data_IF_394038509082
#
_entry.id   IF_394038509082
#
_cell.length_a   1.000
_cell.length_b   1.000
_cell.length_c   1.000
_cell.angle_alpha   90.00
_cell.angle_beta   90.00
_cell.angle_gamma   90.00
#
_symmetry.space_group_name_H-M   'P 1'
#
loop_
_entity.id
_entity.type
_entity.pdbx_description
1 polymer ?
#
# COMPACT_ATOMS: atom_id res chain seq x y z
N UNK A 1 -15.90 -3.05 6.71
CA UNK A 1 -17.64 -4.09 6.00
C UNK A 1 -17.70 -5.30 6.35
N UNK A 2 -16.56 -5.90 5.70
CA UNK A 2 -16.39 -7.41 5.02
C UNK A 2 -16.28 -8.16 6.46
N UNK A 3 -14.96 -7.44 7.58
CA UNK A 3 -15.32 -8.32 9.04
C UNK A 3 -16.39 -8.37 9.39
N UNK A 4 -17.58 -7.72 9.94
CA UNK A 4 -18.24 -6.98 10.42
C UNK A 4 -18.99 -8.31 10.00
N UNK A 5 -19.32 -8.49 8.64
CA UNK A 5 -20.44 -9.06 8.11
C UNK A 5 -20.02 -10.91 8.80
N UNK A 6 -18.70 -10.91 8.61
CA UNK A 6 -18.25 -12.44 8.76
C UNK A 6 -18.39 -12.69 10.24
N UNK A 7 -18.25 -12.06 11.62
CA UNK A 7 -18.37 -12.36 12.51
C UNK A 7 -19.43 -12.37 12.73
N UNK A 8 -20.46 -11.70 12.20
CA UNK A 8 -22.08 -11.80 12.22
C UNK A 8 -23.26 -13.17 12.05
N UNK A 9 -22.05 -13.42 10.50
CA UNK A 9 -22.68 -14.78 10.38
C UNK A 9 -21.79 -15.81 10.62
N UNK A 10 -20.63 -15.69 10.70
CA UNK A 10 -19.84 -17.36 11.24
C UNK A 10 -19.22 -17.36 13.06
N UNK A 11 -19.91 -16.03 13.88
CA UNK A 11 -19.17 -15.94 14.84
C UNK A 11 -18.05 -15.04 15.68
N UNK A 12 -17.73 -15.05 16.70
CA UNK A 12 -16.60 -13.86 17.51
C UNK A 12 -15.50 -14.64 16.96
N UNK A 13 -15.56 -16.19 17.22
CA UNK A 13 -14.05 -16.77 16.35
C UNK A 13 -13.41 -16.34 15.19
N UNK A 14 -14.30 -16.48 14.19
CA UNK A 14 -13.97 -16.40 12.43
C UNK A 14 -13.52 -14.68 12.94
N UNK A 15 -14.05 -14.02 13.58
CA UNK A 15 -13.66 -12.48 14.02
C UNK A 15 -12.08 -12.16 14.64
N UNK A 16 -12.04 -13.40 15.32
CA UNK A 16 -10.59 -13.51 16.17
C UNK A 16 -9.49 -13.87 14.56
N UNK A 17 -9.73 -14.95 14.04
CA UNK A 17 -8.75 -15.24 12.95
C UNK A 17 -8.65 -14.38 11.78
N UNK A 18 -9.96 -13.83 11.69
CA UNK A 18 -9.59 -12.27 10.66
C UNK A 18 -8.78 -11.29 11.08
N UNK A 19 -8.75 -10.99 12.50
CA UNK A 19 -7.82 -9.88 13.08
C UNK A 19 -6.40 -10.09 12.67
N UNK A 20 -6.23 -10.93 12.67
CA UNK A 20 -4.56 -11.68 12.40
C UNK A 20 -4.27 -11.99 11.09
N UNK A 21 -5.23 -12.40 10.60
CA UNK A 21 -4.74 -12.60 9.02
C UNK A 21 -5.45 -11.85 7.94
N UNK A 22 -7.15 -11.43 7.72
CA UNK A 22 -7.31 -10.37 7.01
C UNK A 22 -6.81 -9.09 7.13
N UNK A 23 -7.24 -8.54 8.66
CA UNK A 23 -6.34 -6.99 8.59
C UNK A 23 -5.34 -6.88 8.42
N UNK A 24 -4.42 -6.97 8.62
CA UNK A 24 -3.11 -6.87 8.02
C UNK A 24 -2.70 -7.52 6.56
N UNK A 25 -3.66 -8.51 6.01
CA UNK A 25 -3.41 -8.19 4.57
C UNK A 25 -3.58 -7.10 3.96
N UNK A 26 -5.16 -6.78 4.54
CA UNK A 26 -5.73 -5.44 3.94
C UNK A 26 -4.67 -4.56 3.75
N UNK A 27 -3.96 -4.25 5.15
CA UNK A 27 -3.44 -2.66 5.49
C UNK A 27 -1.70 -3.06 4.44
N UNK A 28 -1.84 -3.85 3.90
CA UNK A 28 -0.21 -4.33 3.12
C UNK A 28 -1.00 -4.62 1.68
N UNK A 29 -1.59 -5.00 1.48
CA UNK A 29 -2.61 -4.58 0.15
C UNK A 29 -2.41 -2.95 0.20
N UNK A 30 -3.05 -2.13 0.83
CA UNK A 30 -3.02 -1.00 0.80
C UNK A 30 -1.25 0.21 0.24
N UNK A 31 -0.61 -0.87 1.58
CA UNK A 31 0.89 0.03 1.03
C UNK A 31 1.47 -0.72 -0.26
N UNK A 32 1.19 -1.62 -0.82
CA UNK A 32 1.37 -1.60 -2.41
C UNK A 32 0.76 -0.70 -3.37
N UNK A 33 -0.53 -0.47 -3.33
CA UNK A 33 -1.08 0.47 -3.94
C UNK A 33 -0.63 1.86 -3.59
N UNK A 34 -0.23 2.10 -2.48
CA UNK A 34 0.03 3.45 -1.87
C UNK A 34 1.79 3.77 -2.40
N UNK A 35 2.65 2.17 -2.46
CA UNK A 35 3.44 2.48 -3.43
C UNK A 35 3.93 3.10 -5.03
N UNK A 36 2.99 1.81 -5.38
CA UNK A 36 3.25 2.01 -7.15
C UNK A 36 2.15 3.84 -7.29
N UNK A 37 1.17 4.22 -6.47
CA UNK A 37 0.53 5.40 -6.65
C UNK A 37 1.79 6.41 -6.26
N UNK A 38 2.38 6.15 -4.68
CA UNK A 38 3.65 7.15 -5.34
C UNK A 38 4.42 7.35 -6.36
N UNK A 39 5.04 6.11 -6.90
CA UNK A 39 5.58 6.36 -8.29
C UNK A 39 5.06 6.61 -9.63
N UNK A 40 3.72 6.70 -9.78
CA UNK A 40 2.82 7.65 -10.58
C UNK A 40 3.05 9.30 -10.59
N UNK A 41 3.37 9.58 -8.83
CA UNK A 41 3.37 10.65 -8.86
C UNK A 41 4.72 11.54 -9.03
N UNK A 42 5.58 10.81 -8.40
CA UNK A 42 6.64 10.54 -9.40
C UNK A 42 7.27 10.86 -10.81
N UNK A 43 6.32 10.45 -11.82
CA UNK A 43 6.49 10.25 -12.82
C UNK A 43 5.93 11.27 -13.56
N UNK A 44 5.08 11.21 -13.28
CA UNK A 44 4.31 12.66 -13.04
C UNK A 44 5.20 13.91 -12.91
N UNK A 45 5.41 14.08 -12.08
CA UNK A 45 6.76 14.97 -11.86
C UNK A 45 7.62 15.12 -12.85
N UNK A 46 8.59 14.35 -13.33
CA UNK A 46 9.17 13.93 -14.03
C UNK A 46 8.84 14.41 -15.36
N UNK A 47 7.28 14.41 -15.82
CA UNK A 47 7.01 14.39 -17.14
C UNK A 47 6.57 13.12 -17.85
N UNK A 48 6.82 12.17 -17.28
CA UNK A 48 7.28 10.61 -17.50
C UNK A 48 5.83 10.10 -17.98
N UNK A 49 4.87 10.32 -18.56
CA UNK A 49 3.45 10.22 -18.73
C UNK A 49 2.93 8.79 -18.81
N UNK A 50 3.91 8.02 -19.66
CA UNK A 50 3.43 6.76 -19.85
C UNK A 50 3.78 5.99 -18.83
N UNK A 51 5.21 5.94 -17.84
CA UNK A 51 5.46 5.39 -16.89
C UNK A 51 4.50 5.83 -15.94
N UNK A 52 4.06 6.65 -15.67
CA UNK A 52 2.85 7.63 -14.78
C UNK A 52 1.60 6.70 -15.13
N UNK A 53 1.42 6.24 -16.40
CA UNK A 53 -0.05 5.12 -16.82
C UNK A 53 0.16 3.74 -15.87
N UNK A 54 1.40 3.45 -16.55
CA UNK A 54 1.62 2.12 -16.24
C UNK A 54 1.75 2.01 -14.62
N UNK A 55 2.25 2.76 -13.50
CA UNK A 55 2.37 2.88 -11.96
C UNK A 55 0.73 2.98 -11.67
N UNK A 56 -0.02 4.14 -12.41
CA UNK A 56 -1.49 3.86 -11.83
C UNK A 56 -1.95 2.61 -12.09
N UNK A 57 -1.81 2.22 -13.26
CA UNK A 57 -2.34 0.97 -13.40
C UNK A 57 -2.16 -0.48 -12.37
N UNK A 58 -0.32 -0.28 -11.94
CA UNK A 58 -0.43 -1.21 -11.11
C UNK A 58 -0.62 -1.07 -9.97
N UNK A 59 -0.67 0.31 -9.37
CA UNK A 59 -1.31 0.61 -8.10
C UNK A 59 -2.80 -0.31 -7.83
N UNK A 60 -4.08 -0.30 -8.35
CA UNK A 60 -4.47 -1.41 -8.31
C UNK A 60 -4.39 -2.86 -9.23
N UNK A 61 -3.88 -3.26 -10.10
CA UNK A 61 -3.98 -4.51 -10.34
C UNK A 61 -3.25 -5.43 -9.65
N UNK A 62 -2.20 -4.61 -8.98
CA UNK A 62 -1.00 -5.46 -7.90
C UNK A 62 -2.24 -5.88 -6.64
N UNK A 63 -2.37 -5.02 -6.24
CA UNK A 63 -3.56 -5.29 -4.45
C UNK A 63 -4.84 -6.17 -4.99
N UNK A 64 -5.19 -5.87 -6.06
CA UNK A 64 -6.41 -6.49 -6.70
C UNK A 64 -6.07 -8.46 -6.41
N UNK A 65 -5.02 -8.81 -7.57
CA UNK A 65 -3.94 -10.25 -7.90
C UNK A 65 -4.19 -10.64 -6.52
N UNK A 66 -3.13 -9.79 -5.24
CA UNK A 66 -2.54 -10.17 -3.97
C UNK A 66 -3.82 -10.79 -3.04
N UNK A 67 -5.25 -9.70 -3.36
CA UNK A 67 -6.31 -9.96 -2.78
C UNK A 67 -7.03 -11.36 -3.49
N UNK A 68 -6.88 -11.34 -4.55
CA UNK A 68 -7.71 -12.32 -5.36
C UNK A 68 -7.10 -13.88 -4.96
N UNK A 69 -5.37 -13.98 -4.78
CA UNK A 69 -5.00 -15.23 -4.39
C UNK A 69 -4.98 -15.20 -3.00
N UNK A 70 -5.59 -13.94 -1.64
CA UNK A 70 -5.87 -14.67 -0.88
C UNK A 70 -6.94 -15.49 -0.34
N UNK A 71 -7.66 -15.20 -0.98
CA UNK A 71 -9.19 -15.47 -0.97
C UNK A 71 -9.11 -16.34 -1.35
N UNK A 72 -9.00 -16.59 -2.94
CA UNK A 72 -8.65 -18.05 -3.80
C UNK A 72 -7.90 -19.27 -2.54
N UNK A 73 -6.90 -18.78 -2.45
CA UNK A 73 -6.38 -19.52 -0.99
C UNK A 73 -7.33 -20.25 0.19
N UNK A 74 -7.33 -18.87 0.92
CA UNK A 74 -8.64 -18.98 1.95
C UNK A 74 -9.95 -20.31 1.83
N UNK A 75 -10.26 -19.83 0.53
CA UNK A 75 -11.78 -20.51 0.01
C UNK A 75 -10.81 -22.37 0.03
N UNK A 76 -10.20 -22.38 -0.89
CA UNK A 76 -9.32 -23.59 -1.23
C UNK A 76 -9.13 -24.60 -0.40
N UNK A 77 -8.47 -23.87 1.34
CA UNK A 77 -7.92 -24.47 2.10
C UNK A 77 -9.43 -25.09 3.21
N UNK A 78 -10.63 -24.50 2.86
CA UNK A 78 -11.77 -24.92 3.48
C UNK A 78 -12.36 -26.11 3.08
N UNK A 79 -11.87 -25.96 1.99
CA UNK A 79 -12.74 -27.26 0.79
C UNK A 79 -11.84 -28.32 0.87
N UNK A 80 -10.14 -28.24 1.00
CA UNK A 80 -9.28 -29.47 0.72
C UNK A 80 -7.35 -28.80 2.03
N UNK A 81 -7.81 -29.38 2.70
CA UNK A 81 -6.57 -28.76 3.91
C UNK A 81 -5.35 -29.14 3.33
N UNK A 82 -5.24 -29.89 1.91
CA UNK A 82 -3.82 -29.44 1.38
C UNK A 82 -3.35 -28.12 0.54
N UNK A 83 -4.22 -27.29 0.86
CA UNK A 83 -3.90 -25.93 0.63
C UNK A 83 -3.61 -25.34 1.81
N UNK A 84 -3.89 -25.89 2.65
CA UNK A 84 -3.72 -24.84 3.97
C UNK A 84 -2.55 -24.02 4.67
N UNK A 85 -1.31 -25.24 4.16
CA UNK A 85 0.26 -24.95 4.22
C UNK A 85 0.19 -24.15 3.22
N UNK A 86 -0.03 -23.76 2.40
CA UNK A 86 -0.08 -22.95 1.04
C UNK A 86 -0.83 -21.49 1.76
N UNK A 87 -1.81 -21.65 1.99
CA UNK A 87 -2.47 -20.49 2.51
C UNK A 87 -1.42 -19.54 3.59
N UNK A 88 -0.83 -20.35 4.27
CA UNK A 88 0.10 -19.47 5.73
C UNK A 88 1.50 -19.42 5.11
N UNK A 89 2.13 -20.48 3.58
CA UNK A 89 3.53 -19.81 3.54
C UNK A 89 2.52 -18.67 2.47
N UNK A 90 1.50 -18.19 1.65
CA UNK A 90 1.35 -17.02 1.19
C UNK A 90 0.99 -16.06 2.18
N UNK A 91 0.46 -15.90 3.58
CA UNK A 91 0.42 -15.22 4.63
C UNK A 91 1.74 -14.68 4.86
N UNK A 92 2.47 -15.35 5.24
CA UNK A 92 3.97 -15.47 5.67
C UNK A 92 4.64 -14.42 5.14
N UNK A 93 4.61 -14.83 3.87
CA UNK A 93 4.92 -14.16 2.38
C UNK A 93 4.95 -12.87 2.37
N UNK A 94 3.58 -12.65 2.34
CA UNK A 94 3.07 -11.56 2.17
C UNK A 94 3.16 -10.18 3.53
N UNK A 95 3.06 -10.65 4.43
CA UNK A 95 3.90 -9.86 5.60
C UNK A 95 5.00 -9.66 5.41
N UNK A 96 6.21 -10.61 5.35
CA UNK A 96 7.67 -10.21 5.30
C UNK A 96 7.56 -9.34 4.14
N UNK A 97 7.06 -9.77 3.00
CA UNK A 97 7.26 -8.29 1.82
C UNK A 97 6.47 -7.02 2.33
N UNK A 98 5.87 -7.33 2.71
CA UNK A 98 4.86 -5.74 2.87
C UNK A 98 5.77 -5.09 4.22
N UNK A 99 6.13 -5.86 5.38
CA UNK A 99 7.36 -4.88 6.43
C UNK A 99 8.33 -4.44 5.75
N UNK A 100 9.03 -5.24 4.88
CA UNK A 100 10.04 -4.75 4.14
C UNK A 100 9.96 -4.34 3.29
N UNK A 101 9.13 -3.62 2.70
CA UNK A 101 8.44 -2.70 1.69
C UNK A 101 8.15 -1.51 2.23
N UNK A 102 7.72 -1.25 3.35
CA UNK A 102 7.45 -0.19 4.87
C UNK A 102 9.06 0.34 5.15
N UNK A 103 9.75 -0.63 5.66
CA UNK A 103 10.84 -0.46 6.28
C UNK A 103 11.78 0.40 4.74
N UNK A 104 11.51 -0.19 4.00
CA UNK A 104 12.45 0.36 2.26
C UNK A 104 12.07 1.84 2.12
N UNK A 105 10.35 1.98 2.42
CA UNK A 105 10.04 3.20 1.93
C UNK A 105 10.16 4.48 2.93
N UNK A 106 10.02 4.19 3.99
CA UNK A 106 9.98 4.99 5.07
C UNK A 106 11.84 5.44 5.64
N UNK A 107 13.03 4.14 4.73
CA UNK A 107 14.75 4.81 4.66
C UNK A 107 14.24 5.98 3.91
N UNK A 108 13.43 5.59 2.47
CA UNK A 108 14.05 6.36 1.28
C UNK A 108 12.88 7.65 1.44
N UNK A 109 11.85 7.77 2.12
CA UNK A 109 11.60 8.91 2.29
C UNK A 109 12.10 9.81 3.23
N UNK A 110 12.71 9.48 4.49
CA UNK A 110 13.98 9.97 5.08
C UNK A 110 14.79 10.95 4.16
N UNK A 111 14.89 10.89 2.94
CA UNK A 111 16.16 11.48 2.05
C UNK A 111 15.21 12.55 0.67
N UNK A 112 13.82 12.76 0.96
CA UNK A 112 13.33 13.81 0.15
C UNK A 112 13.46 14.95 0.98
N UNK A 113 14.49 15.93 0.22
CA UNK A 113 14.65 17.05 0.49
C UNK A 113 13.40 18.09 0.43
N UNK A 114 12.98 18.98 1.43
CA UNK A 114 11.88 19.86 1.39
C UNK A 114 11.95 20.52 -0.06
N UNK A 115 13.07 20.95 -0.62
CA UNK A 115 13.52 21.05 -2.20
C UNK A 115 12.70 20.72 -3.22
N UNK A 116 12.88 19.67 -2.94
CA UNK A 116 11.68 18.42 -3.98
C UNK A 116 10.16 18.96 -3.66
N UNK A 117 10.08 18.46 -2.56
CA UNK A 117 8.57 19.19 -2.20
C UNK A 117 8.25 20.72 -2.50
N UNK A 118 8.88 21.12 -2.14
CA UNK A 118 8.71 22.70 -2.35
C UNK A 118 8.48 22.82 -4.04
N UNK A 119 9.63 22.35 -5.11
CA UNK A 119 9.43 22.31 -6.54
C UNK A 119 8.53 21.68 -6.78
N UNK A 120 7.82 20.35 -6.42
CA UNK A 120 6.69 19.96 -6.97
C UNK A 120 5.56 20.51 -6.77
N UNK A 121 5.14 21.43 -5.71
CA UNK A 121 4.20 22.07 -5.25
C UNK A 121 4.03 23.60 -6.62
N UNK A 122 5.22 23.82 -6.72
CA UNK A 122 5.35 24.79 -7.25
C UNK A 122 5.26 24.73 -8.43
N UNK A 123 5.58 23.55 -9.16
CA UNK A 123 5.00 23.22 -10.51
C UNK A 123 4.02 22.22 -11.13
N UNK A 124 2.98 22.35 -9.72
CA UNK A 124 1.78 21.66 -9.91
C UNK A 124 0.97 23.22 -9.46
N UNK A 125 1.46 24.31 -9.56
CA UNK A 125 0.97 25.76 -9.65
C UNK A 125 -0.07 25.44 -8.32
N UNK A 126 -0.16 24.39 -7.26
CA UNK A 126 -0.30 24.28 -6.15
C UNK A 126 -0.21 25.14 -5.00
N UNK A 127 -0.80 25.83 -4.11
CA UNK A 127 -0.49 26.58 -3.02
C UNK A 127 0.38 25.26 -1.97
N UNK A 128 1.57 26.13 -2.18
CA UNK A 128 2.67 25.00 -0.74
C UNK A 128 1.92 25.29 0.21
N UNK A 129 2.04 23.54 0.89
CA UNK A 129 0.87 23.38 1.94
C UNK A 129 1.52 24.03 3.65
N UNK A 130 1.09 24.76 4.47
CA UNK A 130 1.72 25.59 5.30
C UNK A 130 3.05 24.71 6.14
N UNK A 131 2.57 23.25 6.50
CA UNK A 131 4.06 22.32 7.26
C UNK A 131 5.28 22.27 6.33
N UNK A 132 5.21 22.76 4.75
CA UNK A 132 6.19 22.93 3.82
C UNK A 132 6.89 24.17 3.67
N UNK A 133 5.64 25.26 4.30
CA UNK A 133 6.69 26.70 4.45
C UNK A 133 7.79 26.81 5.34
N UNK A 134 8.94 27.36 4.87
CA UNK A 134 9.43 27.61 6.22
C UNK A 134 9.17 28.85 6.50
N UNK A 135 9.42 28.98 8.40
CA UNK A 135 9.09 30.36 9.06
C UNK A 135 10.21 31.19 8.36
N UNK A 136 11.41 31.19 7.70
CA UNK A 136 12.34 32.16 7.54
C UNK A 136 11.91 32.15 6.02
N UNK A 137 11.49 32.75 4.90
CA UNK A 137 11.55 32.91 3.80
C UNK A 137 12.79 33.12 3.31
N UNK A 138 13.73 33.61 3.91
CA UNK A 138 15.06 33.94 3.67
C UNK A 138 15.93 32.99 3.64
N UNK A 139 16.13 31.45 3.93
CA UNK A 139 16.69 30.26 3.49
C UNK A 139 16.14 29.95 1.95
N UNK A 140 15.59 31.02 1.17
CA UNK A 140 15.27 29.97 -0.28
C UNK A 140 15.82 31.41 -1.12
N UNK A 141 16.15 32.68 -0.90
CA UNK A 141 17.01 33.46 -1.76
C UNK A 141 18.20 33.41 -1.84
#
# INVERSE_FOLDING_TARGET
>A
FENVKYVYSYGFATGLVRAVTAVPGHAIFGVFMGYFYGYAKLSDYWGRDEDRRAYLALSVVVPVLMHGCYDFLAFAQASDGRFTLLFYAYLIALYVFGILRVNRSARADRRVSRETVFDYFRRMQYPVPPQYRDRNDDFWR
#
